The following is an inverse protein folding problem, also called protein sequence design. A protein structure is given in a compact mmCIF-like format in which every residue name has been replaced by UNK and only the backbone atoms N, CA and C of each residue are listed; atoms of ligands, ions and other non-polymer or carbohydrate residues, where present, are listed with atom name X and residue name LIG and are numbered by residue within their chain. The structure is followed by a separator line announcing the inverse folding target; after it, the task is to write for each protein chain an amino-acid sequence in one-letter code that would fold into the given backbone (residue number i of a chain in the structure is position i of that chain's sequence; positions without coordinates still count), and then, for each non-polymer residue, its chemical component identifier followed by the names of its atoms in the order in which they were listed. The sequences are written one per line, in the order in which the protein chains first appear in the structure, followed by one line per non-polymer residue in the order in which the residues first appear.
data_IF_488443461101
#
_entry.id   IF_488443461101
#
_cell.length_a   1.000
_cell.length_b   1.000
_cell.length_c   1.000
_cell.angle_alpha   90.00
_cell.angle_beta   90.00
_cell.angle_gamma   90.00
#
_symmetry.space_group_name_H-M   'P 1'
#
loop_
_entity.id
_entity.type
_entity.pdbx_description
1 polymer ?
#
# COMPACT_ATOMS: atom_id res chain seq x y z
N UNK A 1 12.47 -12.37 9.46
CA UNK A 1 11.47 -11.86 9.15
C UNK A 1 9.91 -12.98 9.00
N UNK A 2 9.11 -13.40 10.38
CA UNK A 2 8.39 -14.73 9.83
C UNK A 2 6.99 -14.43 9.29
N UNK A 3 7.10 -13.06 8.22
CA UNK A 3 6.17 -12.62 7.53
C UNK A 3 4.76 -12.23 7.96
N UNK A 4 5.02 -11.96 9.29
CA UNK A 4 3.48 -11.45 10.19
C UNK A 4 3.50 -9.84 10.12
N UNK A 5 2.65 -9.42 10.29
CA UNK A 5 2.31 -8.02 9.75
C UNK A 5 2.45 -7.01 10.64
N UNK A 6 3.12 -6.32 11.04
CA UNK A 6 3.57 -5.23 12.33
C UNK A 6 2.41 -4.34 12.08
N UNK A 7 1.95 -3.94 12.84
CA UNK A 7 1.42 -1.93 13.07
C UNK A 7 1.79 -1.45 13.81
N UNK A 8 1.60 -0.32 13.38
CA UNK A 8 2.44 1.14 14.38
C UNK A 8 4.20 1.22 14.28
N UNK A 9 4.41 2.30 15.12
CA UNK A 9 5.91 2.08 14.79
C UNK A 9 6.69 1.74 16.26
N UNK A 10 6.23 0.63 16.62
CA UNK A 10 6.59 -0.23 17.69
C UNK A 10 6.97 -1.66 17.17
N UNK A 11 6.50 -1.66 15.74
CA UNK A 11 6.70 -2.90 15.55
C UNK A 11 5.63 -3.98 15.87
N UNK A 12 4.00 -3.97 16.89
CA UNK A 12 3.60 -4.70 17.08
C UNK A 12 3.06 -5.79 16.21
N UNK A 13 3.27 -7.34 16.60
CA UNK A 13 2.73 -8.40 15.55
C UNK A 13 1.32 -7.95 15.67
N UNK A 14 0.49 -7.96 13.99
CA UNK A 14 -1.06 -8.29 14.26
C UNK A 14 -1.09 -9.58 14.39
N UNK A 15 -2.02 -9.96 15.13
CA UNK A 15 -2.00 -11.78 15.13
C UNK A 15 -2.86 -12.31 14.07
N UNK A 16 -2.56 -13.11 13.58
CA UNK A 16 -3.03 -14.07 12.72
C UNK A 16 -3.03 -13.59 11.31
N UNK A 17 -2.46 -12.63 11.47
CA UNK A 17 -2.32 -11.55 9.91
C UNK A 17 -0.58 -11.98 8.98
N UNK A 18 -0.77 -12.67 8.06
CA UNK A 18 0.55 -11.99 7.60
C UNK A 18 0.56 -11.92 6.05
N UNK A 19 1.92 -11.61 5.54
CA UNK A 19 1.92 -11.26 4.15
C UNK A 19 2.99 -11.46 3.96
N UNK A 20 3.20 -11.52 2.34
CA UNK A 20 4.35 -12.16 1.34
C UNK A 20 4.28 -11.41 0.22
N UNK A 21 5.56 -12.25 -0.39
CA UNK A 21 5.34 -11.56 -2.20
C UNK A 21 5.16 -9.76 -1.95
N UNK A 22 4.64 -9.12 -3.45
CA UNK A 22 4.64 -7.69 -3.56
C UNK A 22 3.80 -6.89 -2.71
N UNK A 23 2.58 -7.85 -1.89
CA UNK A 23 2.07 -7.64 -1.49
C UNK A 23 2.39 -7.15 0.17
N UNK A 24 3.78 -7.55 0.56
CA UNK A 24 4.42 -7.60 2.00
C UNK A 24 5.49 -6.82 1.61
N UNK A 25 5.38 -5.63 2.38
CA UNK A 25 6.81 -5.04 3.22
C UNK A 25 8.26 -5.40 3.95
N UNK A 26 8.21 -7.09 3.42
CA UNK A 26 9.20 -7.52 4.56
C UNK A 26 10.12 -6.65 4.69
N UNK A 27 10.67 -5.91 3.76
CA UNK A 27 11.47 -4.48 3.35
C UNK A 27 12.77 -5.52 3.16
N UNK A 28 12.96 -6.35 2.19
CA UNK A 28 14.39 -6.56 1.55
C UNK A 28 14.63 -5.97 0.33
N UNK A 29 13.53 -5.39 0.09
CA UNK A 29 13.88 -4.17 -1.54
C UNK A 29 14.32 -2.65 -1.30
N UNK A 30 14.29 -2.39 -0.10
CA UNK A 30 14.51 -1.35 0.37
C UNK A 30 13.35 -0.36 -0.61
N UNK A 31 14.09 0.72 -0.51
CA UNK A 31 13.84 1.79 -1.76
C UNK A 31 13.98 1.44 -3.34
N UNK A 32 14.84 0.03 -3.64
CA UNK A 32 15.34 -0.33 -4.95
C UNK A 32 15.31 -1.67 -4.95
N UNK A 33 14.50 -2.47 -5.45
CA UNK A 33 14.47 -3.71 -6.09
C UNK A 33 15.57 -4.10 -6.84
N UNK A 34 16.47 -4.88 -6.86
CA UNK A 34 17.46 -5.73 -7.42
C UNK A 34 16.88 -6.87 -8.28
N UNK A 35 16.93 -6.69 -10.27
CA UNK A 35 16.56 -7.56 -10.99
C UNK A 35 16.80 -9.09 -10.42
N UNK A 36 15.41 -10.09 -10.84
CA UNK A 36 15.03 -11.44 -10.63
C UNK A 36 14.73 -11.46 -8.62
N UNK A 37 15.09 -10.44 -8.08
CA UNK A 37 14.63 -10.85 -6.90
C UNK A 37 13.17 -11.02 -5.68
N UNK A 38 12.43 -10.51 -6.98
CA UNK A 38 10.78 -10.72 -6.73
C UNK A 38 10.87 -11.61 -6.94
N UNK A 39 10.76 -12.44 -7.57
CA UNK A 39 10.62 -14.45 -7.93
C UNK A 39 10.90 -15.05 -6.56
N UNK A 40 12.77 -14.49 -6.21
CA UNK A 40 13.07 -14.90 -4.64
C UNK A 40 12.35 -14.98 -3.87
N UNK A 41 12.02 -13.38 -3.49
CA UNK A 41 10.78 -13.55 -1.93
C UNK A 41 9.66 -14.03 -2.34
N UNK A 42 9.08 -14.23 -3.56
CA UNK A 42 7.71 -15.22 -3.70
C UNK A 42 7.67 -16.38 -2.87
N UNK A 43 9.17 -17.34 -3.16
CA UNK A 43 8.79 -18.83 -2.60
C UNK A 43 9.92 -19.05 -1.81
N UNK A 44 10.35 -17.65 -0.94
CA UNK A 44 11.52 -17.70 0.13
C UNK A 44 9.82 -17.54 0.98
N UNK A 45 9.82 -16.02 0.72
CA UNK A 45 8.08 -15.23 1.72
C UNK A 45 6.97 -16.08 1.92
N UNK A 46 6.78 -16.98 1.16
CA UNK A 46 5.55 -18.07 0.67
C UNK A 46 5.77 -18.92 1.36
N UNK A 47 7.07 -19.70 1.39
CA UNK A 47 7.38 -21.17 2.18
C UNK A 47 7.14 -20.35 3.96
N UNK A 48 7.73 -19.30 3.92
CA UNK A 48 8.23 -18.97 5.53
C UNK A 48 6.79 -18.59 5.93
N UNK A 49 5.62 -18.13 4.93
CA UNK A 49 4.60 -18.14 5.65
C UNK A 49 3.64 -19.35 6.26
N UNK A 50 4.14 -20.42 5.20
CA UNK A 50 3.52 -21.58 5.60
C UNK A 50 4.44 -22.16 7.12
N UNK A 51 5.33 -21.97 6.92
CA UNK A 51 6.26 -22.46 8.37
C UNK A 51 5.42 -21.89 9.78
N UNK A 52 5.44 -20.32 9.63
CA UNK A 52 5.02 -19.72 10.24
C UNK A 52 3.31 -19.69 10.80
N UNK A 53 2.67 -20.56 10.09
CA UNK A 53 1.71 -20.68 10.16
C UNK A 53 1.48 -21.91 10.91
N UNK A 54 1.92 -22.87 10.40
CA UNK A 54 2.07 -24.23 11.07
C UNK A 54 2.73 -24.02 12.83
N UNK A 55 3.52 -23.17 12.99
CA UNK A 55 4.17 -22.79 14.44
C UNK A 55 2.99 -22.09 14.99
N UNK A 56 1.92 -21.23 14.66
CA UNK A 56 0.92 -20.55 15.04
C UNK A 56 -0.33 -21.58 15.22
N UNK A 57 -0.88 -22.19 14.28
CA UNK A 57 -1.81 -22.63 14.63
C UNK A 57 -1.52 -24.01 14.19
N UNK A 58 -2.05 -25.32 14.55
CA UNK A 58 -2.09 -26.40 14.63
C UNK A 58 -3.11 -26.96 13.67
N UNK A 59 -3.30 -28.45 12.65
CA UNK A 59 -4.37 -28.72 12.08
C UNK A 59 -6.00 -29.41 13.48
N UNK A 60 -6.77 -28.55 12.86
CA UNK A 60 -7.87 -29.12 13.97
C UNK A 60 -8.15 -28.62 15.04
N UNK A 61 -7.25 -27.30 15.17
CA UNK A 61 -7.53 -26.08 15.95
C UNK A 61 -9.08 -25.72 15.83
N UNK A 62 -9.50 -25.21 16.95
CA UNK A 62 -11.07 -24.94 16.85
C UNK A 62 -11.01 -23.52 15.90
N UNK A 63 -12.33 -23.43 15.22
CA UNK A 63 -12.42 -22.37 14.26
C UNK A 63 -12.10 -21.04 15.73
N UNK A 64 -12.15 -19.78 14.92
CA UNK A 64 -12.27 -18.69 15.53
C UNK A 64 -13.46 -18.22 15.67
N UNK A 65 -14.53 -18.29 16.74
CA UNK A 65 -15.84 -17.33 16.37
C UNK A 65 -15.86 -15.94 16.13
N UNK A 66 -16.44 -16.10 15.05
CA UNK A 66 -16.52 -14.34 14.38
C UNK A 66 -18.31 -13.91 15.36
N UNK A 67 -17.76 -12.58 15.50
CA UNK A 67 -19.55 -11.97 15.58
C UNK A 67 -20.18 -12.65 14.74
N UNK A 68 -21.52 -12.31 14.61
CA UNK A 68 -22.68 -12.65 13.80
C UNK A 68 -22.74 -12.21 12.71
N UNK A 69 -22.42 -11.07 12.73
CA UNK A 69 -22.61 -10.05 11.66
C UNK A 69 -20.94 -9.43 11.01
N UNK A 70 -20.35 -10.23 11.27
CA UNK A 70 -19.16 -10.36 10.43
C UNK A 70 -19.21 -10.44 8.85
N UNK A 71 -18.43 -9.31 8.01
CA UNK A 71 -18.51 -9.46 6.73
C UNK A 71 -19.90 -8.63 6.17
N UNK A 72 -20.98 -8.49 7.38
CA UNK A 72 -22.07 -7.45 6.34
C UNK A 72 -21.76 -5.81 6.02
N UNK A 73 -21.05 -5.16 6.52
CA UNK A 73 -20.48 -4.22 6.31
C UNK A 73 -20.26 -3.87 4.47
N UNK A 74 -18.90 -5.25 4.14
CA UNK A 74 -18.58 -5.18 3.16
C UNK A 74 -19.77 -5.99 2.08
N UNK A 75 -20.86 -6.67 2.28
CA UNK A 75 -21.98 -6.54 1.66
C UNK A 75 -22.58 -5.63 1.41
N UNK A 76 -22.86 -5.17 2.26
CA UNK A 76 -23.98 -4.01 2.24
C UNK A 76 -23.06 -2.56 1.22
N UNK A 77 -21.55 -2.55 1.39
CA UNK A 77 -20.78 -1.95 0.51
C UNK A 77 -20.79 -2.41 -0.79
N UNK A 78 -20.61 -3.79 -1.38
CA UNK A 78 -20.67 -3.98 -2.65
C UNK A 78 -22.34 -4.14 -3.35
N UNK A 79 -23.42 -4.09 -2.18
CA UNK A 79 -24.64 -3.92 -2.90
C UNK A 79 -24.82 -2.30 -3.04
N UNK A 80 -24.50 -1.12 -2.28
CA UNK A 80 -24.53 -0.01 -2.30
C UNK A 80 -23.67 0.42 -3.72
N UNK A 81 -22.46 -0.10 -3.98
CA UNK A 81 -21.70 0.16 -5.40
C UNK A 81 -22.47 -0.69 -6.45
N UNK A 82 -23.25 -1.68 -6.54
CA UNK A 82 -24.08 -2.44 -7.64
C UNK A 82 -25.01 -1.35 -7.95
N UNK A 83 -25.29 -0.53 -6.93
CA UNK A 83 -26.96 -0.15 -7.48
C UNK A 83 -26.89 1.36 -7.20
N UNK A 84 -25.54 2.03 -7.17
CA UNK A 84 -24.95 3.44 -7.91
C UNK A 84 -25.17 4.13 -8.62
N UNK A 85 -25.84 5.04 -9.30
CA UNK A 85 -26.50 6.24 -10.25
C UNK A 85 -25.48 7.19 -10.22
N UNK A 86 -24.13 7.55 -9.59
CA UNK A 86 -23.44 8.68 -10.31
C UNK A 86 -23.36 8.99 -11.49
N UNK A 87 -23.44 10.36 -11.87
CA UNK A 87 -22.98 10.51 -13.30
C UNK A 87 -20.97 10.17 -14.05
N UNK A 88 -20.52 10.11 -13.08
CA UNK A 88 -19.45 9.65 -13.37
C UNK A 88 -19.15 7.80 -13.89
N UNK A 89 -18.99 7.55 -15.30
CA UNK A 89 -18.75 6.39 -15.34
C UNK A 89 -16.95 5.84 -14.63
N UNK A 90 -17.01 4.45 -14.03
CA UNK A 90 -15.98 4.12 -13.34
C UNK A 90 -14.60 4.04 -14.34
N UNK A 91 -15.00 3.81 -14.81
CA UNK A 91 -13.90 4.17 -16.49
C UNK A 91 -13.15 5.29 -16.37
N UNK A 92 -13.61 6.67 -16.41
CA UNK A 92 -13.84 7.77 -16.60
C UNK A 92 -12.51 8.31 -15.33
N UNK A 93 -13.06 7.94 -14.33
CA UNK A 93 -12.39 8.44 -12.36
C UNK A 93 -10.76 7.47 -12.83
N UNK A 94 -11.34 6.16 -12.99
CA UNK A 94 -10.31 5.71 -13.07
C UNK A 94 -8.93 6.15 -14.35
N UNK A 95 -9.32 6.80 -15.53
CA UNK A 95 -8.05 7.30 -16.21
C UNK A 95 -8.04 8.88 -15.71
N UNK A 96 -8.88 9.28 -14.78
CA UNK A 96 -7.98 10.80 -14.81
C UNK A 96 -7.58 10.42 -12.95
N UNK A 97 -7.26 9.33 -12.56
CA UNK A 97 -6.17 9.04 -11.22
C UNK A 97 -5.18 8.40 -12.15
N UNK A 98 -5.10 7.54 -13.05
CA UNK A 98 -3.94 6.96 -14.22
C UNK A 98 -3.30 8.28 -14.74
N UNK A 99 -3.66 9.39 -15.09
CA UNK A 99 -3.03 10.06 -16.05
C UNK A 99 -2.28 11.57 -14.74
N UNK A 100 -3.27 11.38 -13.71
CA UNK A 100 -2.71 12.36 -12.65
C UNK A 100 -1.56 11.69 -11.98
N UNK A 101 -1.04 10.57 -11.48
CA UNK A 101 -0.25 9.61 -11.19
C UNK A 101 0.96 10.03 -12.18
N UNK A 102 0.43 9.63 -13.50
CA UNK A 102 1.68 9.47 -14.11
C UNK A 102 2.05 10.98 -14.46
N UNK A 103 1.22 12.23 -14.34
CA UNK A 103 1.72 13.41 -14.47
C UNK A 103 2.11 14.06 -13.08
N UNK A 104 1.96 14.10 -11.86
CA UNK A 104 2.68 14.56 -11.04
C UNK A 104 3.49 13.26 -10.07
N UNK A 105 3.67 12.27 -10.27
CA UNK A 105 4.42 11.31 -9.47
C UNK A 105 5.35 10.43 -10.97
N UNK A 106 6.13 10.71 -11.79
CA UNK A 106 6.95 10.19 -12.24
C UNK A 106 8.17 9.91 -11.94
N UNK A 107 8.98 9.42 -12.66
CA UNK A 107 10.30 9.15 -12.29
C UNK A 107 11.03 10.06 -11.46
N UNK A 108 11.24 11.31 -12.24
CA UNK A 108 12.41 12.34 -11.30
C UNK A 108 10.75 13.43 -10.81
N UNK A 109 10.87 13.83 -9.69
CA UNK A 109 9.75 14.43 -9.17
C UNK A 109 10.38 15.73 -8.32
N UNK A 110 8.97 16.63 -8.08
CA UNK A 110 9.98 18.00 -7.77
C UNK A 110 8.70 18.20 -6.35
N UNK A 111 9.23 19.47 -5.48
CA UNK A 111 8.29 19.42 -4.53
C UNK A 111 6.97 20.16 -4.81
N UNK A 112 7.04 20.99 -6.51
CA UNK A 112 5.81 21.85 -6.79
C UNK A 112 4.85 20.66 -7.50
N UNK A 113 5.19 19.72 -8.51
CA UNK A 113 4.23 18.92 -9.16
C UNK A 113 3.70 17.98 -7.57
N UNK A 114 4.63 17.17 -6.54
CA UNK A 114 4.19 16.74 -5.74
C UNK A 114 3.10 17.17 -4.95
N UNK A 115 3.05 18.44 -4.55
CA UNK A 115 2.40 19.08 -4.03
C UNK A 115 0.56 19.51 -4.79
N UNK A 116 0.76 19.83 -5.80
CA UNK A 116 -0.03 19.79 -7.14
C UNK A 116 -0.78 18.17 -6.84
N UNK A 117 -0.33 17.86 -6.92
CA UNK A 117 -0.52 15.83 -7.25
C UNK A 117 -1.51 15.67 -5.90
N UNK A 118 -0.89 16.00 -4.78
CA UNK A 118 -1.55 15.64 -3.66
C UNK A 118 -3.21 16.42 -3.54
N UNK A 119 -2.88 17.45 -3.99
CA UNK A 119 -4.61 18.62 -4.43
C UNK A 119 -5.20 17.39 -5.37
N UNK A 120 -4.36 17.05 -6.74
CA UNK A 120 -5.52 16.65 -7.53
C UNK A 120 -5.99 15.22 -6.79
N UNK A 121 -5.26 14.25 -6.12
CA UNK A 121 -5.19 13.23 -6.20
C UNK A 121 -6.68 13.16 -4.88
N UNK A 122 -6.24 13.89 -3.79
CA UNK A 122 -7.38 14.15 -3.55
C UNK A 122 -9.04 14.94 -3.56
N UNK A 123 -8.90 15.50 -4.79
CA UNK A 123 -10.44 15.72 -5.80
C UNK A 123 -11.01 14.74 -6.35
N UNK A 124 -9.83 13.44 -7.02
CA UNK A 124 -10.36 12.29 -7.64
C UNK A 124 -10.69 11.56 -6.29
N UNK A 125 -9.94 11.21 -5.24
CA UNK A 125 -10.77 10.65 -4.00
C UNK A 125 -12.30 10.89 -3.88
N UNK A 126 -12.57 12.42 -3.80
CA UNK A 126 -14.04 12.95 -3.69
C UNK A 126 -15.16 12.38 -4.41
N UNK A 127 -14.64 12.53 -5.99
CA UNK A 127 -15.52 11.96 -6.75
C UNK A 127 -16.10 11.11 -6.84
N UNK A 128 -15.04 10.27 -5.81
CA UNK A 128 -15.83 8.60 -6.32
C UNK A 128 -17.22 8.30 -5.57
N UNK A 129 -17.67 9.06 -4.63
CA UNK A 129 -19.44 9.30 -4.30
C UNK A 129 -19.87 9.21 -5.58
N UNK A 130 -19.53 10.26 -6.34
CA UNK A 130 -20.87 10.35 -7.65
C UNK A 130 -20.04 9.39 -8.49
N UNK A 131 -19.55 8.23 -8.54
CA UNK A 131 -19.30 7.18 -9.72
C UNK A 131 -20.89 6.61 -9.55
N UNK A 132 -21.06 6.05 -10.81
CA UNK A 132 -22.40 5.06 -11.27
C UNK A 132 -21.77 4.07 -12.41
N UNK A 133 -22.18 2.96 -11.90
CA UNK A 133 -21.87 1.24 -12.56
C UNK A 133 -23.46 1.27 -13.52
N UNK A 134 -23.56 0.31 -14.70
CA UNK A 134 -25.10 0.12 -15.46
C UNK A 134 -25.60 -1.61 -15.16
N UNK A 135 -24.37 -2.11 -14.88
CA UNK A 135 -24.77 -3.53 -15.03
C UNK A 135 -24.88 -3.53 -13.28
N UNK A 136 -26.21 -3.97 -13.34
CA UNK A 136 -26.77 -4.82 -12.17
C UNK A 136 -27.07 -6.11 -12.32
N UNK A 137 -26.41 -6.89 -12.85
CA UNK A 137 -26.46 -8.75 -12.54
C UNK A 137 -25.61 -8.90 -11.28
N UNK A 138 -25.97 -10.02 -11.20
CA UNK A 138 -24.73 -10.70 -10.33
C UNK A 138 -23.53 -11.61 -10.67
N UNK A 139 -24.19 -11.92 -11.91
CA UNK A 139 -23.41 -12.97 -12.63
C UNK A 139 -22.27 -12.15 -13.46
N UNK A 140 -20.99 -12.30 -12.84
CA UNK A 140 -19.61 -11.77 -14.24
C UNK A 140 -20.09 -10.42 -14.29
N UNK A 141 -20.20 -10.06 -13.21
CA UNK A 141 -20.91 -8.15 -13.46
C UNK A 141 -19.40 -7.56 -13.24
N UNK A 142 -18.80 -7.41 -13.75
CA UNK A 142 -17.04 -6.89 -14.18
C UNK A 142 -17.07 -5.17 -13.91
N UNK A 143 -18.56 -4.19 -14.34
CA UNK A 143 -18.33 -3.20 -14.00
C UNK A 143 -18.65 -2.90 -12.41
N UNK A 144 -19.12 -4.30 -12.03
CA UNK A 144 -18.96 -3.43 -10.18
C UNK A 144 -17.79 -4.10 -9.50
N UNK A 145 -17.60 -5.23 -9.91
CA UNK A 145 -15.59 -5.47 -10.03
C UNK A 145 -15.06 -3.86 -10.25
N UNK A 146 -14.90 -3.93 -11.78
CA UNK A 146 -13.92 -3.02 -11.69
C UNK A 146 -13.61 -1.59 -10.47
N UNK A 147 -15.17 -1.53 -10.53
CA UNK A 147 -15.11 -0.01 -9.54
C UNK A 147 -15.01 -0.59 -8.30
N UNK A 148 -15.07 -1.52 -7.26
CA UNK A 148 -14.83 -1.85 -6.09
C UNK A 148 -13.07 -2.20 -6.54
N UNK A 149 -12.67 -2.42 -7.15
CA UNK A 149 -11.07 -2.04 -7.65
C UNK A 149 -10.69 -0.90 -7.44
N UNK A 150 -11.31 -0.04 -8.57
CA UNK A 150 -11.43 1.43 -8.43
C UNK A 150 -10.79 2.03 -7.00
N UNK A 151 -11.60 1.67 -6.09
CA UNK A 151 -11.55 2.12 -4.49
C UNK A 151 -10.36 1.84 -3.76
N UNK A 152 -10.23 0.70 -4.21
CA UNK A 152 -8.62 -0.03 -4.09
C UNK A 152 -7.43 0.62 -4.40
N UNK A 153 -7.60 1.03 -5.75
CA UNK A 153 -6.59 1.89 -6.38
C UNK A 153 -6.42 3.13 -5.57
N UNK A 154 -7.32 4.16 -5.55
CA UNK A 154 -7.69 5.46 -5.19
C UNK A 154 -7.13 5.66 -3.86
N UNK A 155 -7.25 4.32 -2.99
CA UNK A 155 -6.76 4.00 -1.70
C UNK A 155 -4.85 3.97 -1.99
N UNK A 156 -4.82 3.00 -2.38
CA UNK A 156 -2.79 2.68 -2.56
C UNK A 156 -2.24 4.40 -3.07
N UNK A 157 -3.17 4.91 -4.69
CA UNK A 157 -2.55 6.45 -5.29
C UNK A 157 -2.22 7.24 -4.23
N UNK A 158 -3.27 7.52 -3.19
CA UNK A 158 -3.20 8.63 -2.42
C UNK A 158 -1.97 8.50 -1.21
N UNK A 159 -2.07 6.98 -0.40
CA UNK A 159 -1.27 6.97 0.12
C UNK A 159 0.71 7.05 -0.69
N UNK A 160 0.08 6.61 -1.57
CA UNK A 160 2.01 7.12 -2.98
C UNK A 160 1.98 8.56 -2.73
N UNK A 161 1.17 8.99 -3.22
CA UNK A 161 1.33 10.81 -3.56
C UNK A 161 2.22 11.23 -2.22
N UNK A 162 0.45 11.29 -1.11
CA UNK A 162 1.50 12.11 0.29
C UNK A 162 2.52 11.47 0.98
N UNK A 163 2.88 10.38 0.47
CA UNK A 163 4.10 9.45 1.39
C UNK A 163 5.33 10.29 0.20
N UNK A 164 5.48 10.63 -0.92
CA UNK A 164 6.21 10.74 -1.84
C UNK A 164 6.26 12.49 -1.41
N UNK A 165 5.14 13.22 -1.95
CA UNK A 165 5.17 15.04 -1.05
C UNK A 165 5.96 14.91 0.26
N UNK A 166 5.42 14.08 1.16
CA UNK A 166 6.41 14.30 2.31
C UNK A 166 7.51 14.03 2.58
N UNK A 167 8.55 12.95 1.38
CA UNK A 167 9.89 12.78 1.61
C UNK A 167 10.50 13.71 1.01
N UNK A 168 11.73 14.28 1.43
CA UNK A 168 12.33 15.44 1.35
C UNK A 168 13.72 15.09 1.09
N UNK A 169 13.87 13.89 0.40
CA UNK A 169 15.02 13.25 -0.06
C UNK A 169 15.31 12.59 -1.09
N UNK A 170 16.43 12.23 -1.64
CA UNK A 170 15.95 10.61 -2.94
C UNK A 170 16.85 9.64 -2.40
N UNK A 171 16.19 8.66 -2.49
CA UNK A 171 16.63 7.40 -1.89
C UNK A 171 16.20 6.14 -3.06
N UNK A 172 17.04 5.24 -3.56
CA UNK A 172 16.90 4.51 -4.25
C UNK A 172 15.70 4.86 -6.30
N UNK A 173 14.53 4.20 -6.11
CA UNK A 173 13.69 4.73 -6.71
C UNK A 173 12.58 5.71 -6.32
N UNK A 174 12.52 6.91 -5.52
CA UNK A 174 12.93 8.03 -4.84
C UNK A 174 13.56 8.72 -5.43
N UNK A 175 13.77 9.75 -6.72
CA UNK A 175 14.59 10.98 -6.92
C UNK A 175 13.43 12.28 -6.90
N UNK A 176 14.27 13.01 -5.85
CA UNK A 176 13.35 14.14 -5.75
C UNK A 176 14.39 15.49 -6.18
N UNK A 177 13.74 16.37 -7.18
CA UNK A 177 14.91 16.87 -8.16
C UNK A 177 15.70 18.06 -6.92
N UNK A 178 14.40 18.28 -6.19
CA UNK A 178 14.71 19.82 -5.21
C UNK A 178 15.63 19.17 -3.70
N UNK A 179 15.65 17.76 -3.29
CA UNK A 179 16.34 16.99 -2.21
C UNK A 179 17.14 16.15 -3.27
N UNK A 180 17.74 16.45 -3.84
CA UNK A 180 18.68 15.27 -4.85
C UNK A 180 19.42 14.36 -4.41
N UNK A 181 20.06 14.38 -3.04
CA UNK A 181 20.40 14.13 -1.86
C UNK A 181 20.46 12.37 -0.87
N UNK A 182 20.35 11.77 -0.88
CA UNK A 182 20.34 10.72 0.44
C UNK A 182 20.64 11.11 1.46
N UNK A 183 19.25 11.63 2.52
CA UNK A 183 19.38 12.05 4.01
C UNK A 183 19.53 10.91 5.19
N UNK A 184 20.47 10.04 5.20
CA UNK A 184 20.38 8.96 6.21
C UNK A 184 20.43 9.56 7.79
N UNK A 185 20.39 10.76 8.42
CA UNK A 185 19.95 11.18 9.72
C UNK A 185 18.27 11.40 9.34
N UNK A 186 17.99 12.56 8.90
CA UNK A 186 16.22 12.63 8.50
C UNK A 186 15.54 11.54 8.16
N UNK A 187 15.68 10.92 7.19
CA UNK A 187 15.13 10.25 6.12
C UNK A 187 15.58 8.61 6.57
N UNK A 188 16.22 7.57 6.83
CA UNK A 188 16.71 6.77 7.42
C UNK A 188 15.26 5.62 8.31
N UNK A 189 14.17 6.00 7.42
CA UNK A 189 12.71 4.81 8.08
C UNK A 189 12.13 5.19 7.38
N UNK A 190 11.25 4.04 7.38
CA UNK A 190 10.09 3.60 6.85
C UNK A 190 8.94 4.40 7.16
N UNK A 191 7.97 4.66 5.73
CA UNK A 191 6.92 5.47 5.59
C UNK A 191 5.66 4.74 5.94
N UNK A 192 5.15 4.70 7.12
CA UNK A 192 3.73 4.21 7.34
C UNK A 192 2.44 5.02 7.06
N UNK A 193 1.82 4.77 5.89
CA UNK A 193 0.31 5.43 5.47
C UNK A 193 -0.79 4.50 5.73
N UNK A 194 -1.65 5.44 6.42
CA UNK A 194 -3.16 5.16 6.79
C UNK A 194 -3.74 5.67 5.91
N UNK A 195 -5.24 5.55 6.01
CA UNK A 195 -6.69 6.22 5.75
C UNK A 195 -7.12 6.50 7.30
N UNK A 196 -7.32 7.74 7.60
CA UNK A 196 -8.39 8.16 8.82
C UNK A 196 -9.95 7.18 8.81
N UNK A 197 -10.37 7.13 7.39
CA UNK A 197 -11.31 6.85 7.64
C UNK A 197 -11.50 5.31 6.55
N UNK A 198 -12.94 4.59 6.54
CA UNK A 198 -12.73 3.35 5.17
C UNK A 198 -13.39 3.77 4.20
N UNK A 199 -13.93 4.61 4.11
CA UNK A 199 -14.49 5.46 2.45
C UNK A 199 -13.51 6.47 2.33
N UNK A 200 -12.71 6.05 0.86
CA UNK A 200 -11.78 6.89 0.23
C UNK A 200 -12.52 8.59 -0.16
N UNK A 201 -13.60 8.49 -0.07
CA UNK A 201 -13.97 9.83 -0.16
C UNK A 201 -14.00 10.80 0.77
N UNK A 202 -13.91 10.31 2.03
CA UNK A 202 -14.13 11.05 3.15
C UNK A 202 -13.14 11.41 4.03
N UNK A 203 -11.55 10.39 3.43
CA UNK A 203 -10.63 9.95 3.82
C UNK A 203 -9.54 10.91 3.81
N UNK A 204 -8.58 11.05 5.07
CA UNK A 204 -7.45 11.87 4.76
C UNK A 204 -6.10 10.87 4.84
N UNK A 205 -5.11 10.94 4.30
CA UNK A 205 -3.67 10.17 4.34
C UNK A 205 -3.14 10.89 5.29
N UNK A 206 -2.74 9.72 6.73
CA UNK A 206 -1.86 10.35 7.76
C UNK A 206 -1.08 8.95 7.31
N UNK A 207 0.49 10.33 7.48
CA UNK A 207 2.04 9.40 7.93
C UNK A 207 2.28 9.25 9.02
N UNK A 208 2.59 7.91 9.25
CA UNK A 208 3.71 8.03 10.70
C UNK A 208 5.21 7.61 10.18
N UNK A 209 6.11 7.04 10.72
CA UNK A 209 7.57 6.67 10.15
C UNK A 209 7.79 5.74 11.34
N UNK A 210 8.48 4.22 10.96
CA UNK A 210 9.70 3.49 11.66
C UNK A 210 10.97 3.35 11.47
N UNK A 211 11.79 2.95 12.83
CA UNK A 211 12.65 2.83 12.18
C UNK A 211 13.23 1.81 11.61
N UNK A 212 14.41 1.94 10.21
CA UNK A 212 14.98 0.60 9.76
C UNK A 212 15.50 -0.09 10.75
N UNK A 213 15.48 -1.99 10.61
CA UNK A 213 15.85 -2.56 11.28
C UNK A 213 16.99 -3.03 10.39
N UNK A 214 18.57 -2.54 11.48
CA UNK A 214 19.58 -2.60 10.99
C UNK A 214 20.90 -4.18 11.23
N UNK A 215 20.14 -4.36 12.28
CA UNK A 215 20.70 -5.82 13.00
C UNK A 215 20.37 -6.93 11.83
N UNK A 216 21.54 -7.54 11.18
CA UNK A 216 21.16 -9.22 10.65
C UNK A 216 20.69 -10.29 11.98
N UNK A 217 19.65 -11.25 11.32
CA UNK A 217 19.53 -12.24 12.11
C UNK A 217 20.46 -13.03 13.42
N UNK A 218 21.70 -13.23 13.02
CA UNK A 218 22.68 -13.57 13.81
C UNK A 218 24.05 -13.29 13.05
N UNK A 219 25.35 -13.69 14.17
CA UNK A 219 26.75 -13.56 13.78
C UNK A 219 27.47 -13.79 12.50
N UNK A 220 26.74 -14.53 11.59
CA UNK A 220 27.18 -15.21 10.47
C UNK A 220 27.28 -13.88 9.56
N UNK A 221 26.21 -12.79 9.41
CA UNK A 221 26.50 -11.87 8.79
C UNK A 221 26.96 -10.41 9.51
N UNK A 222 28.19 -9.97 9.04
CA UNK A 222 27.83 -8.29 9.67
C UNK A 222 27.07 -7.36 8.93
N UNK A 223 26.64 -6.42 10.25
CA UNK A 223 25.74 -5.23 9.59
C UNK A 223 26.41 -4.62 8.38
N UNK A 224 26.15 -4.28 7.38
CA UNK A 224 26.94 -3.53 6.42
C UNK A 224 26.22 -1.67 6.32
N UNK A 225 26.96 -1.23 7.34
CA UNK A 225 26.21 0.05 7.58
C UNK A 225 25.74 0.86 6.29
N UNK A 226 25.45 2.09 6.19
CA UNK A 226 25.51 2.82 5.29
C UNK A 226 26.22 3.38 4.86
N UNK A 227 26.62 3.35 3.44
CA UNK A 227 27.65 4.15 2.45
C UNK A 227 26.71 4.68 0.92
N UNK A 228 27.99 5.48 0.42
CA UNK A 228 27.51 5.94 -0.71
C UNK A 228 27.19 4.71 -1.99
N UNK A 229 26.30 5.05 -2.87
CA UNK A 229 25.80 4.02 -3.60
C UNK A 229 25.76 4.67 -4.80
N UNK A 230 26.76 3.98 -5.50
CA UNK A 230 27.38 4.37 -7.13
C UNK A 230 27.34 2.75 -7.50
N UNK A 231 26.68 2.83 -9.07
CA UNK A 231 26.33 2.23 -10.45
C UNK A 231 27.38 2.24 -11.19
#
# INVERSE_FOLDING_TARGET
WKTQVLKGACNTVVPGLLAAGEAGSASVHGANRLGANSLLDLVVFGRQAADTTAELVKPNSPPVKLPANAGEKSIARMDKIRHCTGPIPTADLRRELQVSMQKYAPVYRNSDDLAKGKGVVMEVMKKYKDVGIKDRSMIWNTDLIETLELENLLNQASQEMFSAEARQESRGAHAHENFPDRDDEGWMKHTLSFLDKPYVEDAQVVLKYRAVIDQPLDKEMHHVPPAKRVY
#
